data_IF_884291137090
#
_entry.id   IF_884291137090
#
_cell.length_a   1.000
_cell.length_b   1.000
_cell.length_c   1.000
_cell.angle_alpha   90.00
_cell.angle_beta   90.00
_cell.angle_gamma   90.00
#
_symmetry.space_group_name_H-M   'P 1'
#
loop_
_entity.id
_entity.type
_entity.pdbx_description
1 polymer ?
#
# COMPACT_ATOMS: atom_id res chain seq x y z
N UNK A 1 20.27 -4.13 -0.32
CA UNK A 1 18.84 -5.23 -0.54
C UNK A 1 17.15 -4.22 -0.27
N UNK A 2 17.68 -3.78 1.16
CA UNK A 2 16.99 -3.10 1.61
C UNK A 2 16.59 -1.66 0.95
N UNK A 3 17.55 -0.99 0.76
CA UNK A 3 17.32 0.43 0.27
C UNK A 3 17.10 -0.01 -1.22
N UNK A 4 17.18 -0.52 -2.43
CA UNK A 4 16.65 -0.89 -3.43
C UNK A 4 15.15 -1.24 -3.89
N UNK A 5 14.96 -1.83 -2.75
CA UNK A 5 13.63 -1.94 -1.77
C UNK A 5 13.11 -0.93 -2.12
N UNK A 6 13.35 -0.41 -1.09
CA UNK A 6 12.66 1.19 -0.54
C UNK A 6 12.99 2.28 -1.58
N UNK A 7 13.71 1.92 -2.85
CA UNK A 7 13.63 2.98 -3.88
C UNK A 7 12.87 2.56 -5.04
N UNK A 8 12.88 1.14 -5.21
CA UNK A 8 11.59 0.79 -5.95
C UNK A 8 9.95 1.15 -5.68
N UNK A 9 9.69 0.94 -4.64
CA UNK A 9 8.53 1.53 -4.19
C UNK A 9 8.17 3.07 -4.31
N UNK A 10 9.49 3.76 -3.65
CA UNK A 10 9.44 5.05 -4.08
C UNK A 10 8.77 5.59 -5.31
N UNK A 11 9.64 5.21 -6.32
CA UNK A 11 9.50 5.49 -7.51
C UNK A 11 8.08 4.83 -8.28
N UNK A 12 7.33 3.85 -7.91
CA UNK A 12 6.00 3.26 -7.87
C UNK A 12 5.30 4.58 -6.94
N UNK A 13 5.48 4.85 -5.90
CA UNK A 13 4.66 5.92 -5.26
C UNK A 13 4.59 7.04 -5.91
N UNK A 14 5.81 7.86 -6.14
CA UNK A 14 6.34 8.74 -7.35
C UNK A 14 5.16 9.13 -8.32
N UNK A 15 4.81 8.02 -8.94
CA UNK A 15 3.42 7.40 -9.97
C UNK A 15 2.41 7.83 -9.62
N UNK A 16 2.00 7.30 -8.51
CA UNK A 16 0.57 6.54 -7.72
C UNK A 16 -0.12 8.20 -7.51
N UNK A 17 -1.52 7.50 -7.95
CA UNK A 17 -2.35 8.74 -7.69
C UNK A 17 -3.07 8.03 -6.29
N UNK A 18 -3.14 7.29 -5.82
CA UNK A 18 -3.62 6.54 -4.60
C UNK A 18 -3.06 6.57 -3.53
N UNK A 19 -1.86 6.34 -3.67
CA UNK A 19 -0.68 6.26 -2.22
C UNK A 19 0.14 7.13 -1.84
N UNK A 20 1.00 7.61 -0.66
CA UNK A 20 1.64 8.05 -0.76
C UNK A 20 3.12 7.50 0.53
N UNK A 21 4.14 8.36 0.73
CA UNK A 21 4.73 7.57 2.11
C UNK A 21 3.85 8.37 3.37
N UNK A 22 3.47 7.77 4.71
CA UNK A 22 2.90 8.12 5.46
C UNK A 22 3.76 8.66 6.46
N UNK A 23 5.08 8.64 6.32
CA UNK A 23 6.58 9.80 6.84
C UNK A 23 6.05 10.87 5.86
N UNK A 24 6.56 12.42 6.33
CA UNK A 24 6.05 12.89 5.16
C UNK A 24 7.84 13.65 4.49
N UNK A 25 8.37 13.00 5.85
CA UNK A 25 10.02 13.26 5.59
C UNK A 25 10.56 11.91 5.18
N UNK A 26 10.73 12.09 3.61
CA UNK A 26 11.49 10.45 3.07
C UNK A 26 12.66 10.19 4.30
N UNK A 27 13.62 11.33 4.51
CA UNK A 27 14.59 10.45 5.80
C UNK A 27 14.21 9.60 6.16
N UNK A 28 12.68 9.92 6.78
CA UNK A 28 12.46 8.82 8.30
C UNK A 28 11.70 8.28 7.76
N UNK A 29 11.72 7.57 6.53
CA UNK A 29 11.24 6.22 5.89
C UNK A 29 11.45 5.59 6.56
N UNK A 30 10.66 4.32 6.94
CA UNK A 30 11.91 3.06 7.42
C UNK A 30 12.27 2.02 5.99
N UNK A 31 13.30 1.93 5.87
CA UNK A 31 13.51 0.32 4.51
C UNK A 31 13.26 -0.76 5.06
N UNK A 32 13.05 -0.98 6.10
CA UNK A 32 12.15 -2.26 6.24
C UNK A 32 10.49 -2.36 6.17
N UNK A 33 9.81 -1.94 6.61
CA UNK A 33 8.52 -1.57 7.27
C UNK A 33 8.15 -0.05 6.92
N UNK A 34 7.75 -0.36 5.27
CA UNK A 34 7.31 0.81 4.49
C UNK A 34 5.76 1.28 4.86
N UNK A 35 5.51 2.38 5.48
CA UNK A 35 3.96 2.12 5.88
C UNK A 35 3.75 3.33 4.62
N UNK A 36 2.08 3.68 4.12
CA UNK A 36 1.97 4.06 3.35
C UNK A 36 0.40 4.59 3.40
N UNK A 37 -0.16 5.73 3.15
CA UNK A 37 -1.54 6.16 3.63
C UNK A 37 -2.10 6.08 2.36
N UNK A 38 -3.35 6.26 2.47
CA UNK A 38 -4.33 6.81 0.99
C UNK A 38 -4.37 8.16 0.55
N UNK A 39 -4.68 8.52 -0.58
CA UNK A 39 -4.33 9.85 -0.77
C UNK A 39 -4.80 10.19 -1.52
N UNK A 40 -6.17 9.38 -2.46
CA UNK A 40 -6.50 9.59 -3.65
C UNK A 40 -7.65 10.34 -3.65
N UNK A 41 -7.88 11.61 -4.30
CA UNK A 41 -9.04 12.52 -4.33
C UNK A 41 -10.40 11.78 -4.58
N UNK A 42 -10.77 10.91 -4.73
CA UNK A 42 -11.99 10.19 -4.70
C UNK A 42 -12.31 9.31 -4.14
N UNK A 43 -11.47 9.03 -2.99
CA UNK A 43 -11.81 8.65 -1.68
C UNK A 43 -11.72 9.32 -0.18
N UNK A 44 -10.77 10.63 -0.31
CA UNK A 44 -9.80 11.07 0.64
C UNK A 44 -10.93 12.06 1.62
N UNK A 45 -12.27 12.24 1.22
CA UNK A 45 -13.28 12.80 1.68
C UNK A 45 -14.18 11.90 2.52
N UNK A 46 -14.06 10.78 2.22
CA UNK A 46 -14.73 9.62 2.69
C UNK A 46 -14.81 9.09 3.70
N UNK A 47 -15.54 8.61 4.98
CA UNK A 47 -15.39 8.62 6.02
C UNK A 47 -14.26 7.71 6.62
N UNK A 48 -13.80 7.34 8.22
CA UNK A 48 -12.89 6.90 8.13
C UNK A 48 -13.16 5.35 8.19
N UNK A 49 -14.72 4.79 8.64
CA UNK A 49 -15.33 3.49 8.21
C UNK A 49 -15.28 2.57 6.74
N UNK A 50 -15.51 3.93 5.78
CA UNK A 50 -15.30 3.62 4.38
C UNK A 50 -13.92 3.28 4.07
N UNK A 51 -12.94 4.21 4.50
CA UNK A 51 -11.62 3.63 4.13
C UNK A 51 -10.96 2.54 5.16
N UNK A 52 -11.74 2.30 6.02
CA UNK A 52 -10.62 0.99 6.46
C UNK A 52 -11.56 -0.20 5.73
N UNK A 53 -12.60 -0.28 5.56
CA UNK A 53 -12.86 -1.29 4.68
C UNK A 53 -12.20 -1.36 3.21
N UNK A 54 -11.73 -0.03 2.26
CA UNK A 54 -10.74 -0.01 1.34
C UNK A 54 -9.46 -0.85 1.60
N UNK A 55 -9.18 -0.64 2.83
CA UNK A 55 -7.49 -1.42 3.60
C UNK A 55 -8.42 -2.80 3.37
N UNK A 56 -9.16 -3.39 4.21
CA UNK A 56 -9.80 -4.73 4.58
C UNK A 56 -10.02 -5.23 3.44
N UNK A 57 -10.63 -5.02 2.19
CA UNK A 57 -10.64 -5.76 0.90
C UNK A 57 -9.54 -5.69 0.25
N UNK A 58 -8.80 -4.75 -0.07
CA UNK A 58 -7.48 -4.89 -0.60
C UNK A 58 -6.44 -6.34 0.19
N UNK A 59 -6.57 -6.50 1.38
CA UNK A 59 -5.79 -7.23 2.28
C UNK A 59 -6.48 -8.91 1.80
N UNK A 60 -7.47 -8.87 1.61
CA UNK A 60 -8.36 -10.16 1.14
C UNK A 60 -8.08 -10.15 0.20
N UNK A 61 -7.99 -9.73 -0.64
CA UNK A 61 -7.89 -9.63 -1.98
C UNK A 61 -6.66 -10.17 -2.50
N UNK A 62 -5.46 -9.79 -2.01
CA UNK A 62 -4.27 -10.17 -2.16
C UNK A 62 -3.83 -11.74 -0.94
N UNK A 63 -4.28 -11.65 0.02
CA UNK A 63 -4.39 -12.87 1.00
C UNK A 63 -5.38 -14.03 -0.21
N UNK A 64 -6.34 -13.95 -0.65
CA UNK A 64 -6.97 -14.87 -1.38
C UNK A 64 -6.60 -15.27 -2.77
N UNK A 65 -5.68 -14.56 -3.23
CA UNK A 65 -4.61 -14.71 -4.23
C UNK A 65 -3.15 -15.38 -4.43
N UNK A 66 -2.90 -15.27 -2.79
CA UNK A 66 -1.80 -15.78 -2.48
C UNK A 66 -0.81 -15.24 -2.74
N UNK A 67 -1.01 -13.57 -3.13
CA UNK A 67 -0.22 -12.62 -3.30
C UNK A 67 0.88 -11.74 -2.42
N UNK A 68 0.15 -11.45 -1.32
CA UNK A 68 1.13 -11.15 0.15
C UNK A 68 -0.26 -11.25 1.42
N UNK A 69 0.70 -11.21 2.49
CA UNK A 69 0.14 -11.31 3.51
C UNK A 69 0.67 -10.07 4.68
N UNK A 70 0.09 -9.77 5.43
CA UNK A 70 0.23 -9.31 6.49
C UNK A 70 0.37 -6.95 5.90
N UNK A 71 -0.43 -6.99 4.29
CA UNK A 71 0.24 -6.13 4.01
C UNK A 71 -0.65 -4.48 4.92
N UNK A 72 -1.48 -5.05 5.90
CA UNK A 72 -2.32 -4.03 6.20
C UNK A 72 -1.58 -2.80 7.55
N UNK A 73 -2.27 -2.04 7.35
CA UNK A 73 -1.37 -0.73 8.20
C UNK A 73 -1.30 -1.07 9.72
N UNK A 74 -0.46 -0.18 10.56
CA UNK A 74 -0.27 -0.77 12.16
C UNK A 74 -1.46 0.08 12.41
N UNK A 75 -2.48 -0.87 13.54
CA UNK A 75 -3.55 -0.47 14.39
C UNK A 75 -4.09 0.65 14.36
N UNK A 76 -2.52 1.58 15.25
CA UNK A 76 -2.39 2.98 15.65
C UNK A 76 -2.05 4.17 14.54
N UNK A 77 -2.10 3.32 13.05
CA UNK A 77 -1.81 4.15 11.76
C UNK A 77 -3.02 4.45 10.98
N UNK A 78 -3.64 5.39 10.46
CA UNK A 78 -4.20 5.62 9.56
C UNK A 78 -4.67 4.32 8.73
N UNK A 79 -5.75 4.40 8.08
CA UNK A 79 -6.25 3.74 6.72
C UNK A 79 -4.92 3.55 5.54
N UNK A 80 -4.22 2.59 5.39
CA UNK A 80 -3.69 2.14 4.65
C UNK A 80 -2.93 1.17 4.27
N UNK A 81 -1.40 1.23 3.44
CA UNK A 81 -0.53 -0.37 3.28
C UNK A 81 0.66 -0.18 4.20
N UNK A 82 1.39 -1.56 4.53
CA UNK A 82 2.56 -1.56 4.77
C UNK A 82 3.20 -2.60 4.32
N UNK A 83 4.36 -2.43 3.40
CA UNK A 83 4.85 -3.37 2.56
C UNK A 83 6.00 -3.44 3.02
N UNK A 84 6.67 -4.95 4.04
CA UNK A 84 7.84 -5.09 4.10
C UNK A 84 9.02 -5.55 3.03
N UNK A 85 9.92 -4.60 3.44
CA UNK A 85 10.67 -4.36 2.11
C UNK A 85 12.42 -4.62 2.63
N UNK A 86 12.45 -5.56 3.79
CA UNK A 86 13.44 -5.57 4.58
C UNK A 86 14.92 -6.40 3.67
N UNK A 87 16.02 -6.76 3.93
CA UNK A 87 16.93 -7.48 3.21
C UNK A 87 16.55 -8.93 3.03
N UNK A 88 16.05 -9.45 3.62
CA UNK A 88 15.69 -10.67 3.16
C UNK A 88 14.58 -10.93 1.96
N UNK A 89 13.93 -10.14 1.53
CA UNK A 89 12.47 -9.76 0.09
C UNK A 89 13.41 -9.16 -0.76
N UNK A 90 13.25 -9.73 -1.88
CA UNK A 90 13.83 -10.33 -3.46
C UNK A 90 13.34 -8.82 -3.66
N UNK A 91 14.08 -8.34 -4.71
CA UNK A 91 13.71 -7.15 -5.50
C UNK A 91 12.13 -7.19 -6.50
N UNK A 92 12.77 -8.61 -7.08
CA UNK A 92 11.89 -8.61 -7.96
C UNK A 92 10.21 -9.26 -7.32
N UNK A 93 10.58 -9.70 -6.14
CA UNK A 93 9.10 -9.85 -5.72
C UNK A 93 8.20 -8.58 -5.00
N UNK A 94 8.79 -8.11 -5.04
CA UNK A 94 8.44 -6.10 -4.67
C UNK A 94 7.92 -5.62 -6.38
N UNK A 95 8.65 -5.75 -7.20
CA UNK A 95 8.35 -5.34 -8.49
C UNK A 95 7.33 -6.30 -9.04
N UNK A 96 7.18 -7.38 -8.53
CA UNK A 96 5.96 -8.14 -8.94
C UNK A 96 4.39 -7.76 -7.98
N UNK A 97 4.76 -7.63 -7.06
CA UNK A 97 3.63 -6.97 -5.80
C UNK A 97 3.29 -5.53 -6.54
N UNK A 98 3.76 -4.24 -6.63
CA UNK A 98 3.26 -3.00 -6.82
C UNK A 98 2.29 -3.05 -8.04
N UNK A 99 2.35 -4.01 -8.88
CA UNK A 99 0.86 -3.55 -9.94
C UNK A 99 -0.04 -4.59 -9.33
N UNK A 100 0.44 -5.71 -8.39
CA UNK A 100 -0.97 -6.11 -7.51
C UNK A 100 -1.68 -5.38 -7.18
N UNK A 101 -0.70 -4.17 -6.25
CA UNK A 101 -1.35 -3.41 -4.85
C UNK A 101 -2.55 -2.78 -6.04
N UNK A 102 -1.90 -2.04 -7.17
CA UNK A 102 -2.58 -1.46 -8.18
C UNK A 102 -4.40 -1.74 -8.55
N UNK A 103 -4.30 -2.88 -8.77
CA UNK A 103 -5.13 -4.14 -9.56
C UNK A 103 -6.10 -3.83 -7.86
N UNK A 104 -5.52 -4.45 -7.24
CA UNK A 104 -6.19 -4.61 -5.91
C UNK A 104 -6.93 -3.38 -5.10
N UNK A 105 -6.61 -2.17 -5.21
CA UNK A 105 -7.18 -0.92 -5.25
C UNK A 105 -8.18 -0.77 -6.13
N UNK A 106 -8.09 -0.45 -7.63
CA UNK A 106 -9.08 -0.65 -8.18
C UNK A 106 -10.13 -1.48 -8.36
N UNK A 107 -9.86 -2.76 -7.88
CA UNK A 107 -11.21 -3.73 -8.28
C UNK A 107 -11.66 -3.49 -6.50
N UNK A 108 -10.81 -2.89 -5.32
CA UNK A 108 -11.53 -2.71 -4.39
C UNK A 108 -13.09 -1.50 -4.78
N UNK A 109 -12.32 -0.40 -4.88
CA UNK A 109 -13.09 0.89 -5.32
C UNK A 109 -14.26 0.09 -6.24
N UNK A 110 -14.17 -0.59 -6.85
CA UNK A 110 -15.43 -1.47 -8.18
C UNK A 110 -16.70 -2.36 -7.08
N UNK A 111 -16.05 -3.21 -6.27
CA UNK A 111 -16.57 -3.73 -5.65
C UNK A 111 -17.34 -2.51 -4.57
N UNK A 112 -16.65 -1.79 -3.89
CA UNK A 112 -17.47 -0.89 -2.74
C UNK A 112 -18.05 -0.10 -3.31
N UNK A 113 -18.29 -0.04 -4.76
CA UNK A 113 -19.03 1.45 -5.68
C UNK A 113 -18.68 2.60 -5.39
N UNK A 114 -17.68 3.18 -5.29
CA UNK A 114 -16.84 4.06 -5.41
C UNK A 114 -16.53 4.83 -6.25
N UNK A 115 -16.58 4.26 -7.22
CA UNK A 115 -15.83 4.43 -8.85
C UNK A 115 -17.11 3.73 -9.70
#
# INVERSE_FOLDING_TARGET
RSKNNLNIIAEWVSKSHWVDFLSENFDTVSNTSICLKLIDPKIINQSLEVKNNIEKNIIKLLEDENIAFDIGSYRSAPPGLRIWGGPTVDNDDIKKLLPCLDWAYDKTLKTLKLI
#
